data_IF_811318714168
#
_entry.id   IF_811318714168
#
_cell.length_a   1.000
_cell.length_b   1.000
_cell.length_c   1.000
_cell.angle_alpha   90.00
_cell.angle_beta   90.00
_cell.angle_gamma   90.00
#
_symmetry.space_group_name_H-M   'P 1'
#
loop_
_entity.id
_entity.type
_entity.pdbx_description
1 polymer ?
#
# COMPACT_ATOMS: atom_id res chain seq x y z
N UNK A 1 31.84 8.93 2.88
CA UNK A 1 30.76 7.76 3.12
C UNK A 1 29.86 8.02 1.91
N UNK A 2 29.64 6.84 1.40
CA UNK A 2 29.27 6.88 -0.42
C UNK A 2 28.17 6.72 0.29
N UNK A 3 26.79 7.41 0.53
CA UNK A 3 25.33 7.77 0.53
C UNK A 3 24.89 6.78 -0.59
N UNK A 4 24.51 5.52 -0.31
CA UNK A 4 24.00 4.61 -1.54
C UNK A 4 22.15 5.11 -1.43
N UNK A 5 22.32 6.54 -2.53
CA UNK A 5 21.03 6.65 -2.42
C UNK A 5 19.94 5.53 -3.32
N UNK A 6 18.99 4.98 -2.32
CA UNK A 6 18.09 4.58 -2.68
C UNK A 6 17.51 4.92 -3.72
N UNK A 7 17.80 5.14 -5.08
CA UNK A 7 17.50 5.77 -6.01
C UNK A 7 15.99 4.95 -6.74
N UNK A 8 15.25 5.00 -6.67
CA UNK A 8 14.30 4.39 -7.05
C UNK A 8 14.50 3.97 -8.75
N UNK A 9 14.50 5.28 -9.37
CA UNK A 9 14.82 5.04 -10.72
C UNK A 9 16.07 4.27 -11.16
N UNK A 10 17.08 4.25 -10.10
CA UNK A 10 18.33 3.40 -10.28
C UNK A 10 17.92 1.62 -9.84
N UNK A 11 16.69 1.59 -9.49
CA UNK A 11 16.20 0.07 -8.97
C UNK A 11 15.62 -0.24 -9.68
N UNK A 12 14.53 0.47 -10.46
CA UNK A 12 13.88 0.61 -11.56
C UNK A 12 14.14 0.76 -12.85
N UNK A 13 15.26 1.56 -13.56
CA UNK A 13 15.53 1.76 -14.72
C UNK A 13 16.82 0.56 -15.14
N UNK A 14 17.54 -0.48 -13.89
CA UNK A 14 17.86 -1.66 -14.52
C UNK A 14 16.40 -2.87 -14.92
N UNK A 15 15.59 -2.41 -13.86
CA UNK A 15 14.49 -3.48 -13.62
C UNK A 15 13.79 -3.26 -14.82
N UNK A 16 13.48 -1.87 -15.40
CA UNK A 16 12.87 -1.96 -16.88
C UNK A 16 13.30 -2.99 -18.04
N UNK A 17 14.61 -3.18 -18.03
CA UNK A 17 14.72 -4.75 -19.15
C UNK A 17 14.29 -5.78 -18.35
N UNK A 18 14.03 -5.90 -17.45
CA UNK A 18 13.47 -7.31 -16.34
C UNK A 18 12.39 -7.77 -16.07
N UNK A 19 11.63 -6.17 -15.79
CA UNK A 19 10.08 -6.50 -15.68
C UNK A 19 9.15 -6.26 -16.99
N UNK A 20 10.27 -5.22 -18.15
CA UNK A 20 9.55 -6.32 -19.62
C UNK A 20 9.60 -7.44 -19.86
N UNK A 21 11.13 -7.71 -19.84
CA UNK A 21 11.37 -9.23 -19.95
C UNK A 21 10.60 -10.31 -19.34
N UNK A 22 10.95 -9.99 -17.63
CA UNK A 22 9.60 -10.98 -16.90
C UNK A 22 8.21 -11.52 -17.63
N UNK A 23 7.47 -9.84 -18.20
CA UNK A 23 6.28 -9.90 -18.72
C UNK A 23 6.28 -10.74 -19.90
N UNK A 24 7.29 -10.38 -21.04
CA UNK A 24 7.51 -11.24 -22.04
C UNK A 24 8.18 -12.96 -22.00
N UNK A 25 8.71 -13.10 -20.76
CA UNK A 25 8.84 -13.96 -20.30
C UNK A 25 7.40 -14.80 -20.20
N UNK A 26 6.73 -14.30 -19.12
CA UNK A 26 5.43 -14.46 -18.63
C UNK A 26 4.78 -14.95 -19.67
N UNK A 27 4.26 -14.38 -20.99
CA UNK A 27 3.50 -14.27 -21.54
C UNK A 27 4.21 -15.79 -23.25
N UNK A 28 5.54 -15.78 -23.35
CA UNK A 28 6.02 -16.30 -23.71
C UNK A 28 6.13 -18.21 -22.95
N UNK A 29 5.64 -18.33 -21.77
CA UNK A 29 5.48 -19.15 -21.45
C UNK A 29 3.68 -19.58 -21.04
N UNK A 30 3.23 -19.12 -21.63
CA UNK A 30 1.89 -18.59 -21.29
C UNK A 30 1.12 -18.68 -19.76
N UNK A 31 2.26 -18.05 -18.83
CA UNK A 31 1.86 -17.50 -17.63
C UNK A 31 1.12 -15.96 -17.46
N UNK A 32 1.04 -15.17 -18.61
CA UNK A 32 0.70 -14.20 -18.45
C UNK A 32 -0.43 -14.04 -19.71
N UNK A 33 -1.60 -13.90 -19.35
CA UNK A 33 -2.79 -13.58 -20.69
C UNK A 33 -2.45 -12.52 -21.21
N UNK A 34 -1.95 -12.33 -21.85
CA UNK A 34 -1.96 -11.28 -22.83
C UNK A 34 -3.08 -10.25 -22.73
N UNK A 35 -4.91 -10.53 -23.11
CA UNK A 35 -6.18 -10.06 -23.01
C UNK A 35 -6.12 -9.96 -21.81
N UNK A 36 -5.79 -10.54 -20.74
CA UNK A 36 -6.46 -10.27 -19.42
C UNK A 36 -5.65 -10.00 -18.44
N UNK A 37 -4.50 -9.36 -18.40
CA UNK A 37 -3.24 -8.38 -17.37
C UNK A 37 -3.11 -9.93 -16.82
N UNK A 38 -3.32 -11.19 -16.80
CA UNK A 38 -2.95 -12.11 -15.47
C UNK A 38 -2.24 -13.15 -15.81
N UNK A 39 -1.43 -13.49 -14.54
CA UNK A 39 -0.89 -14.98 -14.77
C UNK A 39 -1.86 -16.29 -14.84
N UNK A 40 -1.74 -16.47 -15.87
CA UNK A 40 -2.25 -17.99 -16.07
C UNK A 40 -1.91 -18.77 -15.64
N UNK A 41 -1.68 -19.93 -14.52
CA UNK A 41 -0.71 -20.74 -14.27
C UNK A 41 -1.56 -22.01 -14.91
N UNK A 42 -1.71 -22.84 -15.80
CA UNK A 42 -2.78 -23.75 -16.80
C UNK A 42 -2.79 -25.17 -15.37
N UNK A 43 -1.97 -24.53 -14.23
CA UNK A 43 -2.09 -26.27 -13.14
C UNK A 43 -3.11 -25.74 -12.19
N UNK A 44 -3.79 -24.41 -12.32
CA UNK A 44 -4.94 -23.58 -11.29
C UNK A 44 -6.28 -24.02 -12.16
N UNK A 45 -7.18 -24.63 -11.59
CA UNK A 45 -8.42 -24.34 -12.04
C UNK A 45 -8.96 -23.11 -11.66
N UNK A 46 -8.44 -22.02 -11.87
CA UNK A 46 -8.71 -20.79 -11.14
C UNK A 46 -10.58 -20.63 -12.09
N UNK A 47 -10.93 -21.24 -12.69
CA UNK A 47 -11.80 -20.61 -13.85
C UNK A 47 -12.61 -19.74 -13.36
N UNK A 48 -13.48 -20.52 -12.39
CA UNK A 48 -14.89 -20.09 -12.07
C UNK A 48 -14.33 -18.52 -11.57
N UNK A 49 -13.34 -18.53 -10.51
CA UNK A 49 -12.94 -17.63 -9.30
C UNK A 49 -12.28 -16.39 -10.27
N UNK A 50 -11.08 -16.87 -11.17
CA UNK A 50 -10.37 -16.25 -12.06
C UNK A 50 -11.70 -14.95 -13.53
N UNK A 51 -12.35 -15.51 -13.67
CA UNK A 51 -13.24 -15.29 -14.41
C UNK A 51 -13.87 -14.01 -13.59
N UNK A 52 -15.18 -14.12 -11.99
CA UNK A 52 -14.89 -13.31 -11.08
C UNK A 52 -13.69 -12.14 -10.90
N UNK A 53 -12.79 -12.62 -10.46
CA UNK A 53 -11.62 -11.58 -10.14
C UNK A 53 -11.61 -10.26 -11.17
N UNK A 54 -11.67 -10.62 -13.01
CA UNK A 54 -11.56 -10.50 -13.95
C UNK A 54 -12.14 -8.84 -13.90
N UNK A 55 -13.29 -9.22 -13.54
CA UNK A 55 -15.04 -8.49 -13.43
C UNK A 55 -14.86 -7.34 -12.28
N UNK A 56 -13.97 -7.57 -11.12
CA UNK A 56 -14.05 -6.93 -10.20
C UNK A 56 -12.66 -5.88 -10.55
N UNK A 57 -12.64 -4.26 -10.24
CA UNK A 57 -11.98 -3.55 -9.62
C UNK A 57 -10.95 -3.99 -8.52
N UNK A 58 -10.03 -4.34 -8.44
CA UNK A 58 -8.84 -4.53 -7.38
C UNK A 58 -7.93 -3.66 -6.99
N UNK A 59 -8.01 -3.16 -5.76
CA UNK A 59 -7.06 -2.17 -5.09
C UNK A 59 -6.28 -2.50 -4.23
N UNK A 60 -4.95 -2.47 -4.08
CA UNK A 60 -3.83 -2.06 -3.22
C UNK A 60 -4.07 -1.18 -2.65
N UNK A 61 -4.87 -0.96 -1.13
CA UNK A 61 -4.84 0.34 -0.59
C UNK A 61 -3.42 1.00 -0.35
N UNK A 62 -2.18 0.09 0.05
CA UNK A 62 -1.02 0.14 0.40
C UNK A 62 0.05 -0.38 -0.31
N UNK A 63 0.99 0.28 -1.06
CA UNK A 63 2.59 -0.64 -1.48
C UNK A 63 3.23 0.53 -0.92
N UNK A 64 4.74 -0.20 -0.75
CA UNK A 64 5.57 0.63 -0.46
C UNK A 64 6.33 0.45 -1.64
N UNK A 65 6.12 -0.73 -2.46
CA UNK A 65 6.98 -0.78 -3.73
C UNK A 65 6.27 -1.23 -4.70
N UNK A 66 6.89 -0.62 -5.62
CA UNK A 66 5.96 -0.97 -7.28
C UNK A 66 7.09 -1.91 -7.99
N UNK A 67 6.05 -3.17 -8.40
CA UNK A 67 6.66 -3.60 -8.97
C UNK A 67 5.66 -4.41 -10.25
N UNK A 68 5.63 -3.83 -11.38
CA UNK A 68 4.71 -3.93 -12.55
C UNK A 68 4.16 -5.66 -12.61
N UNK A 69 5.23 -6.12 -12.57
CA UNK A 69 4.96 -7.77 -12.60
C UNK A 69 4.28 -8.27 -11.63
N UNK A 70 4.64 -7.74 -10.65
CA UNK A 70 3.60 -8.29 -9.33
C UNK A 70 1.76 -7.65 -9.61
N UNK A 71 2.12 -6.26 -9.52
CA UNK A 71 0.54 -5.84 -9.74
C UNK A 71 -0.10 -6.53 -10.63
N UNK A 72 0.60 -7.08 -11.77
CA UNK A 72 -0.46 -7.21 -13.37
C UNK A 72 -0.73 -8.99 -12.44
N UNK A 73 0.57 -9.34 -12.24
CA UNK A 73 0.15 -11.10 -11.90
C UNK A 73 -1.02 -11.15 -10.33
N UNK A 74 -1.52 -9.79 -9.53
CA UNK A 74 -1.94 -10.07 -8.80
C UNK A 74 -3.35 -9.65 -9.07
N UNK A 75 -3.92 -8.88 -9.93
CA UNK A 75 -4.70 -8.27 -11.24
C UNK A 75 -5.08 -6.64 -10.37
N UNK A 76 -3.79 -6.24 -10.05
CA UNK A 76 -4.52 -5.27 -9.48
C UNK A 76 -4.39 -3.84 -10.63
N UNK A 77 -5.53 -3.07 -10.21
CA UNK A 77 -6.38 -2.02 -11.30
C UNK A 77 -5.98 -0.43 -10.50
N UNK A 78 -5.50 -0.75 -9.21
CA UNK A 78 -5.57 0.39 -8.81
C UNK A 78 -4.40 0.41 -7.64
N UNK A 79 -3.19 1.41 -7.12
CA UNK A 79 -2.37 1.02 -6.19
C UNK A 79 -2.59 2.40 -5.67
N UNK A 80 -2.25 2.34 -3.83
CA UNK A 80 -1.98 3.57 -3.59
C UNK A 80 -0.21 3.38 -3.26
N UNK A 81 0.41 4.23 -3.79
CA UNK A 81 1.84 3.75 -3.67
C UNK A 81 2.42 5.01 -2.60
N UNK A 82 2.99 4.11 -1.43
CA UNK A 82 3.33 5.15 -0.56
C UNK A 82 4.67 5.38 -0.53
N UNK A 83 5.21 6.35 -0.24
CA UNK A 83 6.79 7.08 -0.12
C UNK A 83 6.87 7.83 0.89
N UNK A 84 7.95 7.68 1.82
CA UNK A 84 8.54 8.63 2.71
C UNK A 84 10.23 8.80 3.17
N UNK A 85 10.72 9.85 3.97
CA UNK A 85 11.65 10.08 4.27
C UNK A 85 12.28 8.30 5.10
N UNK A 86 11.09 8.10 5.80
CA UNK A 86 11.57 6.81 7.03
C UNK A 86 11.93 5.55 6.49
N UNK A 87 11.71 5.21 5.49
CA UNK A 87 11.16 3.94 4.57
C UNK A 87 12.88 4.11 3.80
N UNK A 88 13.57 4.84 3.35
CA UNK A 88 14.86 5.18 2.69
C UNK A 88 15.95 5.22 3.60
N UNK A 89 15.37 5.34 5.14
CA UNK A 89 16.44 5.03 6.41
C UNK A 89 16.86 3.78 6.85
N UNK A 90 15.37 3.22 6.81
CA UNK A 90 15.47 1.56 7.33
C UNK A 90 16.58 0.85 5.93
N UNK A 91 15.85 1.01 4.91
CA UNK A 91 16.56 0.34 3.72
C UNK A 91 18.02 0.49 3.57
N UNK A 92 18.77 1.57 4.05
CA UNK A 92 20.08 2.24 3.87
C UNK A 92 21.33 1.43 5.34
N UNK A 93 20.92 0.92 5.99
CA UNK A 93 21.40 0.15 6.98
C UNK A 93 21.59 -1.01 6.33
N UNK A 94 22.72 -1.77 5.93
CA UNK A 94 22.99 -2.65 4.82
C UNK A 94 22.71 -4.35 6.40
N UNK A 95 22.89 -3.91 7.22
CA UNK A 95 22.63 -4.89 8.35
C UNK A 95 21.56 -4.96 9.33
N UNK A 96 20.20 -3.99 8.87
CA UNK A 96 19.19 -3.85 10.05
C UNK A 96 18.34 -4.46 9.10
N UNK A 97 18.29 -5.46 9.82
CA UNK A 97 16.58 -6.95 9.90
C UNK A 97 15.81 -5.80 9.51
N UNK A 98 15.14 -5.49 8.27
CA UNK A 98 13.81 -4.71 8.53
C UNK A 98 12.41 -5.42 8.64
N UNK A 99 12.64 -6.80 9.79
CA UNK A 99 11.82 -7.71 10.39
C UNK A 99 11.48 -6.98 11.64
N UNK A 100 12.62 -6.53 12.11
CA UNK A 100 12.93 -6.09 13.45
C UNK A 100 12.22 -4.34 13.80
N UNK A 101 11.18 -4.56 14.57
CA UNK A 101 10.70 -3.10 15.17
C UNK A 101 11.92 -2.46 15.63
N UNK A 102 11.60 -1.38 15.41
CA UNK A 102 12.90 -0.58 15.81
C UNK A 102 12.76 -0.68 17.05
N UNK A 103 14.16 -1.05 18.22
CA UNK A 103 13.79 -1.03 19.50
C UNK A 103 13.34 0.29 20.53
N UNK A 104 12.09 0.12 20.91
CA UNK A 104 11.73 1.16 21.70
C UNK A 104 12.73 2.59 21.94
N UNK A 105 13.01 3.09 21.44
CA UNK A 105 13.91 4.19 21.76
C UNK A 105 15.02 4.38 21.04
N UNK A 106 14.55 4.49 19.31
CA UNK A 106 15.47 5.32 18.80
C UNK A 106 14.43 6.54 18.02
N UNK A 107 14.94 7.14 19.11
CA UNK A 107 14.36 8.43 19.30
C UNK A 107 15.61 9.50 18.37
N UNK A 108 16.66 8.78 17.55
CA UNK A 108 18.33 9.66 17.10
C UNK A 108 17.76 9.60 15.31
N UNK A 109 16.54 9.24 15.23
CA UNK A 109 16.03 9.41 13.54
C UNK A 109 16.43 11.10 13.08
N UNK A 110 15.46 11.53 14.30
CA UNK A 110 15.08 13.24 13.73
C UNK A 110 16.62 14.12 13.29
N UNK A 111 17.66 14.00 13.52
CA UNK A 111 18.79 14.53 13.40
C UNK A 111 18.71 14.39 11.88
N UNK A 112 18.77 13.71 10.97
CA UNK A 112 19.44 13.09 9.63
C UNK A 112 18.26 13.86 8.60
N UNK A 113 17.34 14.50 8.61
CA UNK A 113 16.20 15.09 7.84
C UNK A 113 15.35 16.04 8.51
N UNK A 114 15.72 17.15 8.68
CA UNK A 114 15.36 18.40 9.51
C UNK A 114 14.86 19.36 7.93
N UNK A 115 13.72 20.62 8.30
CA UNK A 115 13.46 21.71 7.51
C UNK A 115 13.46 21.23 5.68
N UNK A 116 14.19 21.99 5.64
CA UNK A 116 14.17 22.03 3.48
C UNK A 116 14.63 20.88 3.16
N UNK A 117 15.91 20.27 3.84
CA UNK A 117 16.64 18.83 3.00
C UNK A 117 15.40 17.83 3.12
N UNK A 118 14.38 17.61 4.29
CA UNK A 118 13.43 16.99 4.05
C UNK A 118 12.14 16.91 2.94
N UNK A 119 11.83 18.67 2.30
CA UNK A 119 11.29 18.48 1.51
C UNK A 119 11.72 18.20 0.25
N UNK A 120 12.96 18.39 0.17
CA UNK A 120 13.92 18.29 -1.15
C UNK A 120 13.65 16.32 -1.43
N UNK A 121 13.80 15.95 -0.55
CA UNK A 121 13.85 14.97 -0.56
C UNK A 121 12.42 14.07 -1.12
N UNK A 122 11.28 14.50 -0.30
CA UNK A 122 10.06 14.21 -0.77
C UNK A 122 9.68 14.61 -2.11
N UNK A 123 10.41 16.09 -2.75
CA UNK A 123 10.02 16.03 -4.35
C UNK A 123 10.95 15.34 -5.19
N UNK A 124 11.85 14.58 -4.65
CA UNK A 124 12.39 13.94 -5.72
C UNK A 124 12.26 12.32 -5.47
N UNK A 125 11.65 11.69 -4.58
CA UNK A 125 10.31 10.72 -4.41
C UNK A 125 9.41 11.00 -5.17
N UNK A 126 8.84 11.85 -5.50
CA UNK A 126 7.72 12.12 -6.09
C UNK A 126 8.04 12.26 -7.82
N UNK A 127 9.46 12.73 -7.57
CA UNK A 127 9.59 12.74 -9.57
C UNK A 127 9.83 11.65 -9.98
N UNK A 128 10.90 10.93 -8.86
CA UNK A 128 11.37 9.53 -9.43
C UNK A 128 9.95 8.27 -9.67
N UNK A 129 8.45 8.42 -8.51
CA UNK A 129 7.45 8.20 -9.25
C UNK A 129 6.85 8.59 -10.79
N UNK A 130 6.64 10.00 -10.88
CA UNK A 130 6.46 10.57 -11.91
C UNK A 130 7.81 9.57 -13.17
N UNK A 131 8.44 9.54 -12.91
CA UNK A 131 9.44 9.33 -13.87
C UNK A 131 9.37 7.47 -13.91
N UNK A 132 9.03 6.90 -13.43
CA UNK A 132 8.63 5.53 -13.34
C UNK A 132 7.85 5.20 -14.08
N UNK A 133 6.46 6.28 -13.40
CA UNK A 133 5.05 6.37 -14.44
C UNK A 133 5.45 6.38 -15.80
N UNK A 134 6.28 7.30 -16.25
CA UNK A 134 6.45 7.63 -17.78
C UNK A 134 7.12 6.63 -18.11
N UNK A 135 8.21 5.94 -17.67
CA UNK A 135 9.23 4.52 -18.32
C UNK A 135 8.25 3.69 -18.28
N UNK A 136 6.92 3.23 -17.80
CA UNK A 136 6.27 2.54 -17.61
C UNK A 136 4.76 2.90 -18.32
N UNK A 137 4.60 3.73 -19.14
CA UNK A 137 3.49 4.18 -19.46
C UNK A 137 2.49 3.34 -20.38
N UNK A 138 2.52 2.07 -20.95
CA UNK A 138 1.97 1.59 -21.18
C UNK A 138 1.12 0.84 -20.08
N UNK A 139 1.45 0.59 -18.91
CA UNK A 139 0.81 -0.44 -17.75
C UNK A 139 0.26 0.65 -16.81
N UNK A 140 1.18 1.91 -16.44
CA UNK A 140 0.80 2.16 -15.54
C UNK A 140 0.75 4.21 -15.58
N UNK A 141 -0.64 4.44 -14.98
CA UNK A 141 -0.23 6.21 -14.71
C UNK A 141 -0.88 6.22 -13.73
N UNK A 142 -0.47 8.03 -13.18
CA UNK A 142 -0.84 8.34 -12.16
C UNK A 142 -2.32 9.31 -12.00
N UNK A 143 -2.94 8.74 -11.22
CA UNK A 143 -4.05 9.43 -10.78
C UNK A 143 -4.19 10.83 -10.74
N UNK A 144 -4.40 11.62 -10.69
CA UNK A 144 -4.63 13.52 -10.33
C UNK A 144 -5.76 13.45 -9.41
N UNK A 145 -6.76 12.55 -10.36
CA UNK A 145 -8.08 12.90 -9.42
C UNK A 145 -9.15 11.42 -9.55
N UNK A 146 -10.37 11.36 -9.11
CA UNK A 146 -11.27 10.45 -8.75
C UNK A 146 -11.85 10.32 -10.10
N UNK A 147 -11.82 10.76 -11.07
CA UNK A 147 -12.12 10.26 -12.34
C UNK A 147 -10.71 9.74 -13.63
N UNK A 148 -10.03 10.38 -12.94
CA UNK A 148 -8.35 9.59 -13.85
C UNK A 148 -8.91 8.02 -13.16
N UNK A 149 -8.82 7.37 -11.87
CA UNK A 149 -8.79 6.46 -11.57
C UNK A 149 -9.68 5.72 -12.65
N UNK A 150 -11.35 5.99 -13.04
CA UNK A 150 -12.35 5.26 -13.87
C UNK A 150 -11.51 5.17 -15.49
N UNK A 151 -10.78 6.35 -15.96
CA UNK A 151 -9.99 6.37 -16.89
C UNK A 151 -9.13 5.41 -17.20
N UNK A 152 -8.15 5.46 -16.30
CA UNK A 152 -6.97 4.50 -16.58
C UNK A 152 -6.84 3.04 -16.31
N UNK A 153 -7.80 2.97 -15.37
CA UNK A 153 -9.23 1.39 -15.63
C UNK A 153 -9.25 0.65 -16.71
N UNK A 154 -10.35 1.97 -17.33
CA UNK A 154 -11.28 1.33 -18.18
C UNK A 154 -9.75 1.35 -19.77
N UNK A 155 -9.18 1.98 -19.70
CA UNK A 155 -7.85 2.22 -20.64
C UNK A 155 -7.24 0.66 -20.68
N UNK A 156 -7.04 0.40 -19.53
CA UNK A 156 -6.67 -1.40 -19.25
C UNK A 156 -5.49 -1.24 -18.86
N UNK A 157 -4.90 -0.33 -17.85
CA UNK A 157 -3.36 0.25 -17.27
C UNK A 157 -4.03 -0.17 -15.73
N UNK A 158 -2.93 -0.02 -14.84
CA UNK A 158 -2.92 0.39 -13.60
C UNK A 158 -3.35 1.92 -13.19
N UNK A 159 -3.57 2.46 -12.30
CA UNK A 159 -3.84 3.86 -11.45
C UNK A 159 -2.96 3.55 -10.68
N UNK A 160 -2.43 4.57 -10.60
CA UNK A 160 -1.11 4.71 -9.09
C UNK A 160 -1.61 6.11 -8.83
N UNK A 161 -2.11 5.71 -7.26
CA UNK A 161 -2.39 7.19 -6.52
C UNK A 161 -1.05 7.47 -5.37
N UNK A 162 -0.26 8.28 -5.33
CA UNK A 162 0.86 8.86 -4.94
C UNK A 162 -0.03 9.22 -3.66
N UNK A 163 1.06 8.72 -2.45
CA UNK A 163 0.79 8.65 -0.71
C UNK A 163 2.04 9.03 -0.36
N UNK A 164 2.21 10.22 0.51
CA UNK A 164 3.24 10.65 1.28
C UNK A 164 2.75 9.81 2.61
N UNK A 165 3.75 8.70 2.99
CA UNK A 165 3.21 8.15 4.66
C UNK A 165 3.53 8.73 5.36
N UNK A 166 3.91 9.63 5.66
CA UNK A 166 4.21 10.63 6.67
C UNK A 166 3.97 11.97 6.46
N UNK A 167 3.54 12.68 7.53
CA UNK A 167 3.60 14.15 7.71
C UNK A 167 4.20 15.59 7.48
N UNK A 168 5.11 15.18 7.06
CA UNK A 168 6.66 16.09 7.43
C UNK A 168 6.42 16.72 6.34
N UNK A 169 5.93 17.90 6.52
CA UNK A 169 5.12 19.17 5.60
C UNK A 169 6.42 20.18 6.41
N UNK A 170 6.65 20.34 6.82
CA UNK A 170 7.90 20.98 7.63
C UNK A 170 7.60 21.94 8.24
N UNK A 171 6.31 22.10 8.87
CA UNK A 171 4.83 23.34 9.60
C UNK A 171 4.65 23.97 8.77
N UNK A 172 4.75 23.55 7.34
CA UNK A 172 4.00 24.85 6.38
C UNK A 172 2.85 24.29 5.29
N UNK A 173 1.45 24.94 5.48
CA UNK A 173 0.61 24.55 4.58
C UNK A 173 1.26 24.46 2.53
N UNK A 174 2.18 25.80 3.01
CA UNK A 174 2.44 25.91 1.51
C UNK A 174 3.38 24.73 0.97
N UNK A 175 3.87 23.98 1.68
CA UNK A 175 4.63 22.51 1.35
C UNK A 175 3.51 21.82 1.22
N UNK A 176 2.59 21.50 1.97
CA UNK A 176 1.02 20.55 1.77
C UNK A 176 0.67 20.86 0.38
N UNK A 177 0.36 22.27 0.07
CA UNK A 177 -0.14 22.64 -1.36
C UNK A 177 0.81 21.67 -1.96
N UNK A 178 2.14 22.30 -1.97
CA UNK A 178 3.18 22.19 -3.23
C UNK A 178 3.31 20.49 -3.76
N UNK A 179 3.24 19.66 -2.52
CA UNK A 179 3.11 18.25 -2.57
C UNK A 179 1.85 17.62 -3.38
N UNK A 180 0.77 18.59 -3.51
CA UNK A 180 -0.27 18.10 -3.93
C UNK A 180 -0.41 18.45 -5.37
N UNK A 181 0.24 19.50 -5.78
CA UNK A 181 0.47 20.34 -6.97
C UNK A 181 1.53 19.17 -7.60
N UNK A 182 2.15 18.59 -6.72
CA UNK A 182 3.05 17.63 -7.63
C UNK A 182 2.42 16.24 -7.50
N UNK A 183 1.27 15.81 -7.00
CA UNK A 183 0.78 14.85 -7.82
C UNK A 183 0.57 13.90 -5.91
N UNK A 184 1.06 14.53 -5.31
CA UNK A 184 0.25 13.47 -4.05
C UNK A 184 -1.08 14.07 -3.87
N UNK A 185 -1.92 12.64 -3.49
CA UNK A 185 -2.72 12.65 -3.26
C UNK A 185 -3.85 11.83 -2.22
N UNK A 186 -2.49 11.00 -1.31
CA UNK A 186 -2.98 10.34 -0.17
C UNK A 186 -2.39 11.00 1.17
N UNK A 187 -2.39 11.23 2.35
CA UNK A 187 -1.35 11.96 3.35
C UNK A 187 -1.80 10.66 4.76
N UNK A 188 -0.71 10.41 5.04
CA UNK A 188 -0.87 9.82 6.41
C UNK A 188 -0.14 11.55 7.77
N UNK A 189 -0.88 11.83 8.80
CA UNK A 189 -0.25 12.32 9.61
C UNK A 189 1.10 12.29 10.62
N UNK A 190 1.82 11.11 10.79
CA UNK A 190 2.47 10.41 11.23
C UNK A 190 2.83 8.72 11.15
N UNK A 191 4.03 8.37 11.19
CA UNK A 191 4.19 7.15 10.62
C UNK A 191 5.04 6.24 11.60
N UNK A 192 6.13 5.91 11.47
CA UNK A 192 7.12 5.27 12.59
C UNK A 192 7.33 6.43 13.94
N UNK A 193 7.51 7.75 13.46
CA UNK A 193 7.99 8.84 14.57
C UNK A 193 6.68 9.40 14.35
N UNK A 194 6.35 10.39 15.65
CA UNK A 194 5.31 11.61 15.57
C UNK A 194 5.70 12.70 14.74
N UNK A 195 5.48 13.49 13.92
CA UNK A 195 5.69 14.99 13.42
C UNK A 195 4.83 15.99 14.87
N UNK A 196 5.65 17.18 14.75
CA UNK A 196 5.52 18.34 15.35
C UNK A 196 3.93 18.51 16.04
N UNK A 197 3.13 18.05 15.02
CA UNK A 197 1.88 18.35 14.90
C UNK A 197 0.67 17.19 14.99
N UNK A 198 1.01 15.75 15.28
CA UNK A 198 0.78 14.70 14.92
C UNK A 198 1.20 13.67 15.59
N UNK A 199 0.47 12.56 16.63
CA UNK A 199 1.47 11.81 17.26
C UNK A 199 1.33 10.23 16.50
N UNK A 200 2.32 9.45 16.12
CA UNK A 200 2.43 8.21 16.22
C UNK A 200 1.84 7.24 16.88
N UNK A 201 1.16 5.65 16.37
CA UNK A 201 0.76 4.68 17.50
C UNK A 201 2.40 4.32 18.10
N UNK A 202 3.75 4.66 17.76
CA UNK A 202 4.70 4.30 18.41
C UNK A 202 5.58 5.42 19.11
N UNK A 203 4.73 6.83 18.86
CA UNK A 203 5.65 7.99 19.90
C UNK A 203 4.39 9.15 19.84
N UNK A 204 3.89 9.33 20.87
CA UNK A 204 3.60 10.36 21.58
C UNK A 204 3.75 11.70 21.79
N UNK A 205 3.55 12.82 21.43
CA UNK A 205 3.57 14.50 21.44
C UNK A 205 3.27 14.51 22.84
N UNK A 206 3.77 15.69 23.71
CA UNK A 206 3.02 16.55 24.85
C UNK A 206 2.33 17.56 24.58
N UNK A 207 1.20 18.22 24.58
CA UNK A 207 0.14 16.78 24.88
C UNK A 207 -0.17 16.14 23.85
N UNK A 208 -0.46 15.29 23.79
CA UNK A 208 -0.85 13.85 22.85
C UNK A 208 -2.00 14.55 21.78
N UNK A 209 -2.23 13.69 20.82
CA UNK A 209 -3.21 14.33 19.91
C UNK A 209 -2.46 15.31 18.64
N UNK A 210 -3.69 15.78 17.91
CA UNK A 210 -3.49 16.99 17.28
C UNK A 210 -3.44 18.41 17.78
N UNK A 211 -1.73 19.09 17.55
CA UNK A 211 -1.62 20.26 18.26
C UNK A 211 -2.70 21.37 17.11
N UNK A 212 -2.87 23.00 17.38
CA UNK A 212 -3.62 23.28 16.56
C UNK A 212 -3.11 23.40 15.19
N UNK A 213 -2.38 23.48 14.73
CA UNK A 213 -1.51 23.45 13.61
C UNK A 213 -2.12 21.90 12.83
N UNK A 214 -1.49 21.21 13.38
CA UNK A 214 -2.65 19.58 12.89
C UNK A 214 -4.20 19.92 12.49
N UNK A 215 -4.67 20.46 13.40
CA UNK A 215 -5.84 20.65 12.79
C UNK A 215 -6.12 21.57 11.40
N UNK A 216 -5.64 22.35 11.42
CA UNK A 216 -5.51 23.25 10.20
C UNK A 216 -4.80 22.36 9.11
N UNK A 217 -3.76 21.47 9.01
CA UNK A 217 -3.66 20.45 8.39
C UNK A 217 -4.34 19.71 7.67
N UNK A 218 -5.48 18.72 8.51
CA UNK A 218 -6.27 18.34 8.32
C UNK A 218 -7.87 19.26 7.86
N UNK A 219 -7.75 19.77 8.15
CA UNK A 219 -8.49 21.02 6.96
C UNK A 219 -8.54 21.32 5.56
N UNK A 220 -6.76 21.67 5.48
CA UNK A 220 -6.27 21.71 4.59
C UNK A 220 -6.00 20.86 3.60
N UNK A 221 -5.74 19.39 3.77
CA UNK A 221 -6.05 18.19 3.27
C UNK A 221 -6.95 18.06 2.65
N UNK A 222 -8.59 18.47 3.43
CA UNK A 222 -9.84 18.27 2.84
C UNK A 222 -10.17 19.21 1.62
N UNK A 223 -9.79 20.32 1.67
CA UNK A 223 -10.07 21.70 1.18
C UNK A 223 -9.48 21.59 -0.19
N UNK A 224 -8.13 20.75 -0.31
CA UNK A 224 -7.68 20.89 -1.47
C UNK A 224 -7.43 18.78 -2.58
N UNK A 225 -8.13 18.78 -1.55
CA UNK A 225 -8.39 16.85 -2.25
C UNK A 225 -7.48 15.82 -2.00
N UNK A 226 -6.90 16.02 -0.94
CA UNK A 226 -5.59 15.30 0.24
C UNK A 226 -6.61 14.19 0.93
N UNK A 227 -6.50 12.83 0.26
CA UNK A 227 -7.41 12.02 1.15
C UNK A 227 -6.28 11.47 2.38
N UNK A 228 -6.92 12.05 3.79
CA UNK A 228 -6.23 12.08 4.63
C UNK A 228 -6.15 10.01 5.62
N UNK A 229 -5.23 9.82 5.97
CA UNK A 229 -4.74 8.34 5.93
C UNK A 229 -4.45 8.19 7.65
N UNK A 230 -5.06 7.35 8.48
CA UNK A 230 -5.43 7.23 9.80
C UNK A 230 -3.73 5.78 10.33
N UNK A 231 -3.71 5.20 9.11
CA UNK A 231 -2.71 4.37 9.87
C UNK A 231 -1.74 4.50 10.23
N UNK A 232 -1.18 4.17 10.95
CA UNK A 232 0.43 4.29 12.06
C UNK A 232 -0.53 5.80 13.28
N UNK A 233 -1.13 6.81 12.76
CA UNK A 233 -1.63 7.61 13.77
C UNK A 233 -2.01 6.77 15.40
N UNK A 234 -1.59 7.31 16.28
CA UNK A 234 -1.81 7.69 17.85
C UNK A 234 -3.59 7.28 17.69
N UNK A 235 -3.81 6.80 18.58
CA UNK A 235 -5.57 6.34 18.97
C UNK A 235 -6.04 8.20 19.39
N UNK A 236 -4.93 8.95 19.64
CA UNK A 236 -5.59 10.20 19.87
C UNK A 236 -5.26 11.20 18.85
N UNK A 237 -4.46 10.89 17.87
CA UNK A 237 -4.72 11.94 16.89
C UNK A 237 -5.68 11.06 15.89
N UNK A 238 -6.34 9.68 16.17
CA UNK A 238 -7.40 9.30 14.80
C UNK A 238 -8.67 9.98 15.77
N UNK A 239 -8.78 10.47 16.54
CA UNK A 239 -9.85 10.61 17.73
C UNK A 239 -10.25 11.52 17.11
N UNK A 240 -8.76 12.97 17.12
CA UNK A 240 -9.06 14.43 16.75
C UNK A 240 -9.31 14.45 15.53
N UNK A 241 -8.32 13.69 14.39
CA UNK A 241 -9.00 13.94 12.94
C UNK A 241 -10.26 13.69 13.06
N UNK A 242 -11.20 12.12 12.98
CA UNK A 242 -12.13 11.81 13.33
C UNK A 242 -13.53 12.94 14.07
N UNK A 243 -13.08 13.79 15.16
CA UNK A 243 -13.90 14.56 15.44
C UNK A 243 -13.82 16.05 14.56
N UNK A 244 -12.93 16.00 13.68
CA UNK A 244 -13.00 17.18 12.50
C UNK A 244 -13.14 17.07 11.25
N UNK A 245 -13.09 15.63 11.09
CA UNK A 245 -13.48 15.60 9.72
C UNK A 245 -14.31 15.33 9.31
N UNK A 246 -15.00 16.70 7.64
CA UNK A 246 -16.29 16.68 7.14
C UNK A 246 -16.29 15.51 5.70
N UNK A 247 -14.95 14.89 5.59
CA UNK A 247 -14.97 14.16 3.83
C UNK A 247 -14.79 12.74 4.44
N UNK A 248 -14.16 11.76 3.67
CA UNK A 248 -14.02 10.45 4.47
C UNK A 248 -12.97 9.87 4.46
N UNK A 249 -12.48 9.29 5.27
CA UNK A 249 -10.61 9.31 5.63
C UNK A 249 -10.42 7.71 5.37
N UNK A 250 -9.01 7.39 5.57
CA UNK A 250 -8.97 6.16 4.86
C UNK A 250 -7.98 5.71 6.44
N UNK A 251 -8.22 4.35 6.59
CA UNK A 251 -6.74 3.64 7.31
C UNK A 251 -6.09 2.64 6.02
N UNK A 252 -5.62 2.83 5.51
CA UNK A 252 -4.54 1.86 4.14
C UNK A 252 -4.09 1.22 4.59
N UNK A 253 -3.70 0.89 5.65
CA UNK A 253 -3.49 -0.85 6.29
C UNK A 253 -3.13 -0.72 7.62
N UNK A 254 -4.15 -1.47 7.82
CA UNK A 254 -3.85 -1.78 9.68
C UNK A 254 -4.24 -3.19 9.76
N UNK A 255 -4.23 -3.61 11.23
CA UNK A 255 -5.68 -4.76 11.54
C UNK A 255 -5.97 -4.48 13.08
N UNK A 256 -6.69 -5.15 13.56
CA UNK A 256 -7.46 -5.08 14.59
C UNK A 256 -6.61 -5.05 16.15
N UNK A 257 -6.72 -4.23 16.71
CA UNK A 257 -6.03 -4.26 17.52
C UNK A 257 -7.34 -5.60 19.23
N UNK A 258 -8.70 -5.48 18.91
CA UNK A 258 -8.58 -6.36 19.64
C UNK A 258 -8.22 -8.15 19.28
N UNK A 259 -7.56 -8.62 18.12
CA UNK A 259 -7.31 -9.54 17.66
C UNK A 259 -5.87 -9.85 17.84
N UNK A 260 -5.37 -8.37 17.47
CA UNK A 260 -3.77 -8.38 17.90
C UNK A 260 -2.85 -7.99 18.91
N UNK A 261 -3.79 -7.28 20.09
CA UNK A 261 -3.29 -6.64 20.53
C UNK A 261 -1.69 -5.78 20.77
N UNK A 262 -1.92 -5.07 19.70
CA UNK A 262 -0.78 -3.99 19.51
C UNK A 262 -1.73 -2.80 19.35
N UNK A 263 -0.60 -1.49 19.93
CA UNK A 263 -0.56 -0.11 20.23
C UNK A 263 -0.98 0.20 18.11
N UNK A 264 -0.25 -0.71 17.33
CA UNK A 264 0.12 0.06 15.37
C UNK A 264 -1.39 -0.06 15.30
N UNK A 265 -2.62 -1.15 15.30
CA UNK A 265 -3.62 -1.69 15.60
C UNK A 265 -4.65 -1.21 16.00
N UNK A 266 -5.65 -0.55 15.39
CA UNK A 266 -6.92 0.46 15.77
C UNK A 266 -7.89 -0.34 16.65
N UNK A 267 -8.33 0.20 17.17
CA UNK A 267 -9.34 0.20 18.37
C UNK A 267 -10.73 -0.38 17.57
N UNK A 268 -11.90 -0.54 17.88
CA UNK A 268 -13.70 -0.73 17.51
C UNK A 268 -13.81 0.92 17.07
N UNK A 269 -13.53 1.53 18.09
CA UNK A 269 -14.30 2.70 18.43
C UNK A 269 -13.47 3.74 17.59
N UNK A 270 -12.48 3.45 16.64
CA UNK A 270 -11.72 4.47 15.83
C UNK A 270 -11.81 3.66 14.48
N UNK A 271 -12.34 2.23 14.28
CA UNK A 271 -13.00 1.56 12.80
C UNK A 271 -14.58 2.10 12.78
N UNK A 272 -15.45 2.38 13.69
CA UNK A 272 -16.25 2.98 13.95
C UNK A 272 -16.71 4.61 13.31
N UNK A 273 -15.49 5.23 13.99
CA UNK A 273 -15.29 6.37 13.73
C UNK A 273 -14.78 7.06 11.59
N UNK A 274 -13.87 5.73 11.16
CA UNK A 274 -13.57 5.92 10.04
C UNK A 274 -14.72 5.66 9.12
N UNK A 275 -15.72 4.62 9.86
CA UNK A 275 -16.77 4.24 9.01
C UNK A 275 -17.66 5.45 8.93
N UNK A 276 -18.36 5.93 10.30
CA UNK A 276 -18.86 6.93 10.20
C UNK A 276 -18.67 8.49 9.47
N UNK A 277 -17.82 8.63 9.26
CA UNK A 277 -17.43 9.64 7.85
C UNK A 277 -17.20 9.38 6.45
N UNK A 278 -17.63 7.92 6.23
CA UNK A 278 -17.99 6.95 5.15
C UNK A 278 -16.85 6.83 4.44
N UNK A 279 -15.72 6.89 5.19
CA UNK A 279 -14.54 6.09 4.83
C UNK A 279 -13.46 4.18 4.46
N UNK A 280 -12.78 4.40 4.40
CA UNK A 280 -12.62 3.02 4.50
C UNK A 280 -11.30 2.57 5.27
N UNK A 281 -11.20 0.99 5.80
CA UNK A 281 -10.35 0.56 6.80
C UNK A 281 -9.70 -1.01 5.77
N UNK A 282 -8.80 -0.60 5.01
CA UNK A 282 -7.97 -1.35 3.95
C UNK A 282 -6.98 -2.52 5.47
N UNK A 283 -7.36 -3.62 5.38
CA UNK A 283 -7.10 -4.82 6.12
C UNK A 283 -5.59 -5.13 6.00
N UNK A 284 -4.56 -4.97 6.33
CA UNK A 284 -3.48 -5.85 6.33
C UNK A 284 -4.20 -7.56 5.37
N UNK A 285 -3.09 -7.51 4.86
CA UNK A 285 -3.68 -8.98 3.50
C UNK A 285 -3.25 -10.05 4.66
N UNK A 286 -3.99 -11.03 5.27
CA UNK A 286 -3.91 -11.99 5.98
C UNK A 286 -2.88 -13.09 5.42
N UNK A 287 -1.63 -12.76 6.07
CA UNK A 287 -0.30 -13.73 5.25
C UNK A 287 -0.33 -14.77 6.33
N UNK A 288 -0.40 -16.30 6.77
CA UNK A 288 -0.10 -16.98 7.78
C UNK A 288 0.72 -16.66 8.67
N UNK A 289 1.79 -16.16 8.08
CA UNK A 289 3.07 -15.98 8.58
C UNK A 289 3.31 -14.44 9.06
N UNK A 290 4.67 -15.06 10.39
CA UNK A 290 5.33 -13.48 10.35
C UNK A 290 5.51 -12.48 9.14
N UNK A 291 6.33 -11.42 9.67
CA UNK A 291 7.07 -10.46 8.49
C UNK A 291 8.33 -11.22 8.31
N UNK A 292 9.26 -11.58 9.64
CA UNK A 292 10.02 -11.80 9.62
C UNK A 292 10.13 -13.39 8.98
N UNK A 293 9.15 -14.37 8.99
CA UNK A 293 9.39 -15.82 8.46
C UNK A 293 8.64 -15.48 6.75
N UNK A 294 8.25 -14.34 6.63
CA UNK A 294 7.82 -13.87 5.31
C UNK A 294 9.26 -13.74 4.28
N UNK A 295 10.00 -12.44 5.44
CA UNK A 295 11.79 -12.30 4.92
C UNK A 295 12.78 -13.09 4.73
N UNK A 296 12.85 -14.16 5.93
CA UNK A 296 13.20 -15.44 5.53
C UNK A 296 13.53 -16.57 4.53
N UNK A 297 11.90 -16.39 4.40
CA UNK A 297 11.67 -17.60 3.14
C UNK A 297 11.73 -16.57 1.59
N UNK A 298 11.83 -15.34 1.68
CA UNK A 298 12.03 -14.87 0.51
C UNK A 298 13.44 -15.47 0.05
N UNK A 299 14.01 -15.02 1.36
CA UNK A 299 15.92 -15.05 0.96
C UNK A 299 15.83 -16.01 0.64
N UNK A 300 15.58 -16.90 1.39
CA UNK A 300 16.18 -18.57 1.01
C UNK A 300 15.51 -19.42 -0.58
N UNK A 301 14.61 -18.54 -0.72
CA UNK A 301 13.32 -19.02 -1.82
C UNK A 301 15.03 -18.55 -3.10
N UNK A 302 15.21 -17.15 -3.26
CA UNK A 302 15.86 -16.58 -3.57
C UNK A 302 17.16 -16.92 -4.34
N UNK A 303 17.65 -17.20 -3.11
CA UNK A 303 19.16 -17.84 -3.32
C UNK A 303 18.85 -19.50 -3.65
N UNK A 304 18.08 -20.65 -3.24
CA UNK A 304 17.65 -21.61 -4.60
C UNK A 304 17.58 -21.28 -5.23
N UNK A 305 16.65 -20.34 -5.94
CA UNK A 305 16.18 -20.21 -7.42
C UNK A 305 17.28 -20.06 -8.36
N UNK A 306 18.23 -18.81 -7.67
CA UNK A 306 19.44 -18.39 -8.14
C UNK A 306 20.84 -19.17 -8.57
N UNK A 307 21.02 -20.19 -7.58
CA UNK A 307 22.11 -21.71 -7.14
C UNK A 307 21.36 -22.88 -8.56
N UNK A 308 19.60 -22.68 -8.12
CA UNK A 308 19.15 -24.02 -8.76
C UNK A 308 19.35 -23.97 -10.10
N UNK A 309 18.85 -22.61 -10.78
CA UNK A 309 17.71 -22.15 -12.19
C UNK A 309 19.27 -21.10 -12.73
N UNK A 310 19.77 -21.30 -13.91
CA UNK A 310 20.81 -20.22 -14.70
C UNK A 310 19.83 -19.93 -15.45
N UNK A 311 18.90 -20.39 -16.30
CA UNK A 311 17.96 -20.31 -17.47
C UNK A 311 16.57 -19.03 -16.38
N UNK A 312 16.85 -17.79 -17.17
CA UNK A 312 15.83 -16.99 -16.59
C UNK A 312 14.23 -17.16 -16.22
N UNK A 313 13.80 -18.33 -17.60
CA UNK A 313 12.38 -18.98 -17.98
C UNK A 313 12.27 -19.94 -17.21
N UNK A 314 13.54 -20.85 -16.57
CA UNK A 314 13.37 -22.11 -15.93
C UNK A 314 13.06 -21.31 -14.41
N UNK A 315 13.79 -20.49 -14.35
CA UNK A 315 13.86 -19.30 -12.61
C UNK A 315 12.38 -18.95 -12.20
N UNK A 316 11.38 -18.46 -13.40
CA UNK A 316 10.73 -17.65 -13.60
C UNK A 316 9.83 -19.06 -13.20
N UNK A 317 9.39 -20.15 -13.95
CA UNK A 317 8.68 -21.38 -13.93
C UNK A 317 9.05 -21.30 -12.41
N UNK A 318 9.94 -22.15 -11.80
CA UNK A 318 9.81 -22.43 -10.63
C UNK A 318 9.56 -21.41 -9.31
N UNK A 319 10.05 -20.58 -9.62
CA UNK A 319 9.50 -19.16 -9.00
C UNK A 319 7.94 -19.55 -8.41
N UNK A 320 7.52 -19.30 -9.44
CA UNK A 320 5.79 -19.78 -9.60
C UNK A 320 5.18 -20.77 -9.13
N UNK A 321 6.32 -21.90 -9.41
CA UNK A 321 5.83 -23.42 -8.88
C UNK A 321 6.11 -23.46 -7.27
N UNK A 322 7.16 -22.66 -6.61
CA UNK A 322 7.13 -22.04 -5.21
C UNK A 322 6.17 -21.37 -4.71
N UNK A 323 5.64 -20.52 -5.09
CA UNK A 323 4.61 -19.64 -4.44
C UNK A 323 3.07 -20.75 -4.22
N UNK A 324 3.01 -21.74 -4.90
CA UNK A 324 2.28 -22.67 -4.60
C UNK A 324 2.04 -23.43 -3.03
N UNK A 325 3.37 -23.72 -3.11
CA UNK A 325 3.73 -24.32 -2.12
C UNK A 325 3.31 -23.94 -0.56
N UNK A 326 3.13 -22.54 -0.15
CA UNK A 326 3.11 -21.38 0.55
C UNK A 326 1.87 -20.79 0.82
N UNK A 327 0.60 -21.15 -0.01
CA UNK A 327 -0.63 -20.88 -0.07
C UNK A 327 -0.87 -21.35 1.45
N UNK A 328 -0.96 -21.08 2.42
CA UNK A 328 -1.73 -21.19 3.48
C UNK A 328 -2.80 -20.44 3.79
N UNK A 329 -4.26 -21.49 4.30
CA UNK A 329 -5.43 -20.83 4.37
C UNK A 329 -5.73 -19.37 5.11
N UNK A 330 -5.89 -18.50 4.31
CA UNK A 330 -6.41 -16.99 4.62
C UNK A 330 -7.31 -17.13 5.92
N UNK A 331 -6.21 -16.26 6.71
CA UNK A 331 -7.44 -15.89 8.09
C UNK A 331 -7.91 -14.68 7.70
N UNK A 332 -9.26 -15.01 7.57
CA UNK A 332 -10.36 -13.97 7.61
C UNK A 332 -11.10 -12.81 8.81
N UNK A 333 -10.73 -13.54 9.95
CA UNK A 333 -10.93 -12.87 10.94
C UNK A 333 -11.35 -11.84 11.18
N UNK A 334 -9.93 -11.06 11.03
CA UNK A 334 -9.71 -9.53 10.77
C UNK A 334 -10.64 -8.89 10.03
N UNK A 335 -10.86 -9.34 8.44
CA UNK A 335 -12.66 -8.88 7.72
C UNK A 335 -13.57 -8.94 8.24
N UNK A 336 -13.52 -9.63 8.76
CA UNK A 336 -14.99 -10.32 9.21
C UNK A 336 -14.91 -9.36 10.50
N UNK A 337 -14.43 -9.50 11.02
CA UNK A 337 -14.63 -8.35 12.57
C UNK A 337 -14.80 -6.79 12.35
N UNK A 338 -14.22 -6.62 11.23
CA UNK A 338 -14.13 -4.85 10.40
C UNK A 338 -15.26 -4.73 10.17
N UNK A 339 -15.79 -6.14 9.40
CA UNK A 339 -16.98 -6.47 8.79
C UNK A 339 -18.77 -6.19 9.86
N UNK A 340 -17.88 -6.46 10.81
CA UNK A 340 -18.96 -6.61 11.95
C UNK A 340 -19.50 -5.39 12.58
N UNK A 341 -17.95 -4.46 13.11
CA UNK A 341 -17.91 -3.38 13.20
C UNK A 341 -18.18 -1.94 12.38
N UNK A 342 -17.56 -1.68 11.72
CA UNK A 342 -17.60 -0.97 11.00
C UNK A 342 -18.75 -0.77 9.55
N UNK A 343 -19.34 -2.04 9.03
CA UNK A 343 -19.87 -2.79 7.69
C UNK A 343 -19.33 -2.85 6.57
N UNK A 344 -19.50 -3.58 5.84
CA UNK A 344 -19.69 -4.01 4.98
C UNK A 344 -19.05 -3.13 3.37
N UNK A 345 -19.26 -1.71 3.48
CA UNK A 345 -19.25 -0.81 3.16
C UNK A 345 -17.95 0.48 3.28
N UNK A 346 -16.90 -0.64 4.13
CA UNK A 346 -16.44 0.27 4.89
C UNK A 346 -14.62 -0.30 4.96
N UNK A 347 -14.81 -1.70 3.86
CA UNK A 347 -13.62 -2.94 4.29
C UNK A 347 -12.56 -2.77 2.99
N UNK A 348 -11.45 -2.62 3.22
CA UNK A 348 -10.94 -2.87 1.61
C UNK A 348 -9.79 -3.55 2.14
N UNK A 349 -8.58 -3.78 1.04
CA UNK A 349 -7.24 -4.83 1.79
C UNK A 349 -6.03 -4.27 0.82
N UNK A 350 -4.97 -4.25 1.72
CA UNK A 350 -3.66 -3.82 1.29
C UNK A 350 -2.69 -5.14 1.92
N UNK A 351 -1.70 -4.64 0.76
CA UNK A 351 -0.51 -6.11 0.60
C UNK A 351 0.60 -5.75 1.82
N UNK A 352 0.89 -4.47 1.65
CA UNK A 352 2.33 -3.22 2.30
C UNK A 352 3.45 -3.92 1.76
N UNK A 353 4.08 -4.45 0.53
CA UNK A 353 4.27 -4.53 -0.60
C UNK A 353 5.11 -5.93 -0.61
N UNK A 354 3.65 -6.83 -0.30
CA UNK A 354 4.20 -8.44 0.38
C UNK A 354 3.29 -9.29 -0.80
N UNK A 355 4.00 -9.68 -1.82
CA UNK A 355 3.77 -10.74 -2.70
C UNK A 355 2.63 -10.66 -2.81
N UNK A 356 2.06 -10.08 -4.66
CA UNK A 356 0.44 -9.90 -4.78
C UNK A 356 0.21 -11.42 -5.84
N UNK A 357 0.67 -12.05 -5.43
CA UNK A 357 0.35 -12.93 -6.42
C UNK A 357 -0.95 -13.85 -5.95
N UNK A 358 -1.25 -13.34 -4.75
CA UNK A 358 -2.51 -13.62 -3.53
C UNK A 358 -3.72 -13.57 -3.83
N UNK A 359 -3.67 -12.04 -4.95
CA UNK A 359 -5.14 -11.55 -5.11
C UNK A 359 -6.11 -12.45 -5.06
N UNK A 360 -6.12 -13.40 -6.22
CA UNK A 360 -6.79 -13.99 -6.83
C UNK A 360 -7.26 -15.38 -5.82
N UNK A 361 -6.46 -15.57 -4.33
CA UNK A 361 -7.06 -16.43 -3.74
C UNK A 361 -7.43 -15.64 -2.55
N UNK A 362 -8.01 -14.66 -2.36
CA UNK A 362 -8.78 -13.54 -1.67
C UNK A 362 -9.67 -13.88 -2.16
N UNK A 363 -10.33 -13.43 -3.22
CA UNK A 363 -11.43 -13.37 -3.89
C UNK A 363 -12.01 -15.01 -3.88
N UNK A 364 -10.86 -16.10 -4.08
CA UNK A 364 -11.45 -17.87 -3.67
C UNK A 364 -11.98 -17.71 -2.12
N UNK A 365 -11.29 -17.37 -0.97
CA UNK A 365 -11.40 -17.37 -0.07
C UNK A 365 -12.59 -16.43 0.55
N UNK A 366 -13.10 -15.35 -0.01
CA UNK A 366 -13.83 -14.48 0.83
C UNK A 366 -15.40 -15.51 -0.05
N UNK A 367 -15.52 -15.81 -1.57
CA UNK A 367 -16.65 -16.36 -1.61
C UNK A 367 -16.41 -17.80 -1.20
N UNK A 368 -15.82 -18.67 -0.73
CA UNK A 368 -15.77 -20.06 -0.15
C UNK A 368 -15.99 -19.14 1.41
N UNK A 369 -15.80 -18.17 2.23
CA UNK A 369 -15.84 -17.89 2.95
C UNK A 369 -17.22 -17.90 3.30
N UNK A 370 -18.35 -17.30 2.20
CA UNK A 370 -19.35 -17.27 2.56
C UNK A 370 -19.66 -15.36 1.86
N UNK A 371 -18.41 -14.87 1.87
CA UNK A 371 -19.24 -13.42 0.99
C UNK A 371 -19.60 -13.75 -0.14
N UNK A 372 -20.80 -12.89 -0.61
CA UNK A 372 -21.42 -12.87 -2.13
C UNK A 372 -20.09 -12.19 -3.05
N UNK A 373 -20.88 -12.21 -4.12
CA UNK A 373 -20.02 -11.35 -5.57
C UNK A 373 -19.94 -9.88 -5.47
N UNK A 374 -20.95 -9.41 -4.81
CA UNK A 374 -21.34 -7.85 -4.60
C UNK A 374 -20.46 -7.71 -3.55
N UNK A 375 -20.52 -8.57 -2.36
CA UNK A 375 -19.65 -8.22 -1.29
C UNK A 375 -18.41 -8.25 -1.48
N UNK A 376 -17.69 -9.12 -2.18
CA UNK A 376 -16.37 -9.35 -2.20
C UNK A 376 -15.78 -8.19 -3.43
N UNK A 377 -16.64 -7.97 -4.41
CA UNK A 377 -16.37 -6.86 -5.51
C UNK A 377 -15.98 -5.66 -4.20
N UNK A 378 -17.06 -5.07 -3.08
CA UNK A 378 -16.21 -4.20 -2.31
C UNK A 378 -15.48 -4.17 -1.59
N UNK A 379 -15.18 -5.34 -1.16
CA UNK A 379 -14.27 -5.42 -0.07
C UNK A 379 -12.67 -5.46 -0.93
N UNK A 380 -12.59 -6.05 -2.43
CA UNK A 380 -11.33 -6.19 -3.13
C UNK A 380 -11.30 -4.71 -3.61
N UNK A 381 -12.03 -3.56 -3.57
CA UNK A 381 -11.55 -2.47 -4.54
C UNK A 381 -12.59 -1.49 -4.34
N UNK A 382 -13.62 -1.81 -4.37
CA UNK A 382 -15.19 -1.40 -5.01
C UNK A 382 -15.57 -0.15 -3.59
N UNK A 383 -15.03 -0.51 -2.35
CA UNK A 383 -14.75 0.54 -1.40
C UNK A 383 -13.95 1.81 -1.58
N UNK A 384 -12.47 1.12 -1.61
CA UNK A 384 -11.50 2.47 -1.87
C UNK A 384 -11.75 3.14 -2.71
N UNK A 385 -11.70 3.01 -4.18
CA UNK A 385 -12.10 3.22 -5.06
C UNK A 385 -13.06 4.82 -5.00
N UNK A 386 -14.37 4.10 -4.43
CA UNK A 386 -15.42 4.82 -3.70
C UNK A 386 -15.03 6.37 -3.18
N UNK A 387 -14.09 5.95 -1.70
CA UNK A 387 -13.25 6.57 -1.20
C UNK A 387 -12.32 7.65 -2.02
N UNK A 388 -11.37 7.46 -2.75
CA UNK A 388 -10.77 7.86 -3.24
C UNK A 388 -11.13 8.71 -4.44
N UNK A 389 -12.70 8.59 -5.10
CA UNK A 389 -13.64 8.89 -5.66
C UNK A 389 -14.36 10.67 -5.12
N UNK A 390 -14.34 10.11 -4.06
CA UNK A 390 -15.18 11.05 -3.12
C UNK A 390 -14.36 12.36 -2.69
N UNK A 391 -12.83 12.02 -2.57
CA UNK A 391 -12.28 12.85 -1.91
C UNK A 391 -10.74 13.05 -2.63
N UNK A 392 -10.26 12.72 -3.45
CA UNK A 392 -9.22 13.16 -4.37
C UNK A 392 -9.82 14.25 -5.61
N UNK A 393 -9.30 15.20 -5.74
CA UNK A 393 -9.60 16.21 -6.77
C UNK A 393 -10.25 17.00 -6.61
#
# INVERSE_FOLDING_TARGET
MKTTHFNIAKTYAEPVTTSRLGIEIGQKIGLIDATANYVTDGRFDIGKFSKLHRQLTVVDGYSATVDIEELMRGGINVVVQAFGPEEEYVRSEPDSDPSIEPPRGLRSWRPYFEGTELVERIEIAIAEHQSFAKAYEDFIEIAENGNDISRIVASGKIAMVLMLVSGFIADSIAVLNRFHELGVRVMCPSHLSATSWADSSAELNDPPGLNDFGREVIQACEEIGVLVDLAHCSDYTCKDTLSIATRPVIATHTKVRNITNSLRDMRDEILRGVADTGGVICVLAPTGRTQQERHLARLSRDQILTKNYADPFERARAKLANAQVWATKLDLSTIDHVVRVAGIDHVGLSSHAQNVPQWIEFTESLITHGYDEREVGKILGGNVVRVLQETIG
#
